data_IF_871781768998
#
_entry.id   IF_871781768998
#
_cell.length_a   1.000
_cell.length_b   1.000
_cell.length_c   1.000
_cell.angle_alpha   90.00
_cell.angle_beta   90.00
_cell.angle_gamma   90.00
#
_symmetry.space_group_name_H-M   'P 1'
#
loop_
_entity.id
_entity.type
_entity.pdbx_description
1 polymer ?
#
# COMPACT_ATOMS: atom_id res chain seq x y z
N UNK A 1 19.28 -0.21 7.10
CA UNK A 1 18.24 0.52 6.00
C UNK A 1 16.75 -0.28 6.51
N UNK A 2 15.99 0.31 7.12
CA UNK A 2 14.53 -0.37 7.29
C UNK A 2 13.78 -0.57 6.66
N UNK A 3 13.83 -2.24 5.90
CA UNK A 3 12.49 -2.55 4.47
C UNK A 3 11.06 -2.27 4.90
N UNK A 4 10.75 -1.32 4.19
CA UNK A 4 9.07 -1.63 4.70
C UNK A 4 8.57 -3.03 4.37
N UNK A 5 7.98 -3.64 4.78
CA UNK A 5 6.68 -4.46 4.79
C UNK A 5 5.78 -3.98 4.64
N UNK A 6 5.37 -2.87 4.65
CA UNK A 6 3.58 -2.37 5.02
C UNK A 6 3.78 -1.19 3.46
N UNK A 7 2.11 -1.51 3.17
CA UNK A 7 2.01 -0.16 2.54
C UNK A 7 2.00 1.30 3.01
N UNK A 8 2.92 1.80 2.13
CA UNK A 8 3.58 2.88 2.43
C UNK A 8 2.41 3.98 2.58
N UNK A 9 1.12 3.88 2.26
CA UNK A 9 -0.18 4.52 1.53
C UNK A 9 -1.11 4.04 3.15
N UNK A 10 -1.22 3.06 3.43
CA UNK A 10 -2.41 3.06 4.34
C UNK A 10 -1.54 1.87 5.98
N UNK A 11 -0.77 1.62 5.48
CA UNK A 11 -0.43 0.73 6.51
C UNK A 11 -0.39 -1.04 6.59
N UNK A 12 -1.39 -1.43 5.83
CA UNK A 12 -1.44 -2.69 5.39
C UNK A 12 -0.12 -3.49 5.74
N UNK A 13 -0.17 -4.07 5.66
CA UNK A 13 1.14 -5.39 5.76
C UNK A 13 0.38 -7.03 5.04
N UNK A 14 1.18 -6.45 3.85
CA UNK A 14 0.86 -8.07 2.95
C UNK A 14 2.10 -8.94 2.96
N UNK A 15 1.43 -10.49 2.95
CA UNK A 15 2.50 -11.39 2.79
C UNK A 15 3.85 -11.16 2.10
N UNK A 16 3.95 -10.85 1.08
CA UNK A 16 5.40 -10.16 0.27
C UNK A 16 5.43 -8.36 0.56
N UNK A 17 6.67 -8.41 0.45
CA UNK A 17 7.06 -6.72 0.97
C UNK A 17 6.87 -5.76 -0.19
N UNK A 18 6.09 -5.13 -0.36
CA UNK A 18 5.63 -4.25 -1.00
C UNK A 18 6.77 -3.83 -2.38
N UNK A 19 8.02 -3.52 -2.06
CA UNK A 19 9.27 -3.24 -2.47
C UNK A 19 10.20 -3.74 -2.62
N UNK A 20 10.01 -5.43 -2.54
CA UNK A 20 10.46 -6.69 -2.36
C UNK A 20 11.78 -6.43 -0.90
N UNK A 21 12.28 -7.56 -1.29
CA UNK A 21 13.72 -7.84 0.05
C UNK A 21 14.89 -6.86 0.22
N UNK A 22 14.55 -6.21 -0.87
CA UNK A 22 15.85 -4.95 -1.21
C UNK A 22 15.69 -3.78 -0.79
N UNK A 23 14.00 -3.50 -0.91
CA UNK A 23 13.43 -2.00 -0.55
C UNK A 23 13.61 -1.02 -1.86
N UNK A 24 13.75 -1.77 -3.20
CA UNK A 24 14.48 -1.23 -4.37
C UNK A 24 13.78 -1.62 -5.28
N UNK A 25 13.26 -3.21 -5.14
CA UNK A 25 12.25 -3.81 -6.37
C UNK A 25 10.43 -3.88 -6.31
N UNK A 26 9.39 -3.19 -6.63
CA UNK A 26 8.41 -2.95 -6.28
C UNK A 26 7.48 -4.42 -7.36
N UNK A 27 6.62 -4.86 -5.89
CA UNK A 27 6.28 -6.22 -6.96
C UNK A 27 5.05 -5.96 -7.83
N UNK A 28 4.69 -4.34 -8.38
CA UNK A 28 4.11 -3.80 -8.99
C UNK A 28 2.46 -4.51 -8.84
N UNK A 29 1.88 -5.16 -7.58
CA UNK A 29 0.53 -5.36 -7.28
C UNK A 29 0.18 -4.39 -6.57
N UNK A 30 -1.22 -5.10 -6.61
CA UNK A 30 -2.45 -3.56 -5.56
C UNK A 30 -2.18 -4.19 -4.41
N UNK A 31 -2.35 -3.15 -3.53
CA UNK A 31 -2.80 -3.19 -2.13
C UNK A 31 -4.23 -3.48 -1.87
N UNK A 32 -4.12 -4.11 -1.37
CA UNK A 32 -6.07 -4.67 -1.10
C UNK A 32 -6.84 -3.52 -0.29
N UNK A 33 -6.26 -3.11 0.55
CA UNK A 33 -6.78 -2.04 1.42
C UNK A 33 -6.84 -0.54 0.86
N UNK A 34 -5.73 0.06 0.53
CA UNK A 34 -6.44 1.05 -0.23
C UNK A 34 -6.14 1.66 -1.91
N UNK A 35 -5.90 -0.13 -2.53
CA UNK A 35 -5.71 -0.10 -3.68
C UNK A 35 -4.87 0.70 -4.97
N UNK A 36 -3.60 1.31 -3.64
CA UNK A 36 -2.11 1.81 -4.30
C UNK A 36 -1.64 0.65 -5.28
N UNK A 37 -0.85 1.25 -5.93
CA UNK A 37 -0.33 0.38 -7.04
C UNK A 37 1.44 0.42 -6.76
N UNK A 38 2.05 -0.85 -6.07
CA UNK A 38 3.65 -0.67 -5.74
C UNK A 38 4.49 -0.26 -6.46
N UNK A 39 5.63 0.37 -6.56
CA UNK A 39 6.27 0.96 -7.33
C UNK A 39 5.92 1.91 -8.52
N UNK A 40 4.44 2.55 -8.40
CA UNK A 40 3.67 3.34 -9.25
C UNK A 40 3.73 4.20 -8.44
N UNK A 41 2.13 4.01 -8.01
CA UNK A 41 1.49 5.42 -6.63
C UNK A 41 2.33 6.01 -5.43
N UNK A 42 2.88 4.80 -5.12
CA UNK A 42 3.87 5.02 -3.92
C UNK A 42 5.22 4.68 -4.50
N UNK A 43 5.48 5.26 -5.47
CA UNK A 43 7.08 5.94 -5.88
C UNK A 43 7.73 6.70 -5.64
N UNK A 44 6.61 7.57 -5.32
CA UNK A 44 6.93 9.35 -4.67
C UNK A 44 6.23 9.75 -3.58
N UNK A 45 7.24 10.56 -2.82
CA UNK A 45 6.60 10.92 -1.80
C UNK A 45 5.26 11.64 -1.56
N UNK A 46 5.12 13.20 -2.49
CA UNK A 46 3.96 13.77 -2.69
C UNK A 46 2.61 12.88 -2.96
N UNK A 47 3.26 12.02 -3.71
CA UNK A 47 2.06 10.82 -4.27
C UNK A 47 1.35 9.78 -3.20
N UNK A 48 2.10 9.56 -2.43
CA UNK A 48 1.96 8.91 -0.95
C UNK A 48 0.81 9.54 -0.28
N UNK A 49 1.71 11.05 -0.06
CA UNK A 49 0.79 11.93 0.94
C UNK A 49 -0.61 12.03 0.36
N UNK A 50 -0.53 12.26 -1.07
CA UNK A 50 -1.89 12.65 -1.51
C UNK A 50 -3.21 11.16 -1.69
N UNK A 51 -2.38 10.20 -1.88
CA UNK A 51 -3.14 9.13 -1.61
C UNK A 51 -3.52 8.93 -0.76
N UNK A 52 -3.48 8.86 0.43
CA UNK A 52 -3.36 8.57 2.00
C UNK A 52 -4.13 9.63 2.38
N UNK A 53 -3.88 10.76 2.03
CA UNK A 53 -5.42 11.90 2.86
C UNK A 53 -6.56 11.72 1.94
N UNK A 54 -6.85 11.20 0.50
CA UNK A 54 -7.98 10.91 -0.26
C UNK A 54 -8.37 9.90 0.59
N UNK A 55 -7.53 8.69 0.74
CA UNK A 55 -8.27 7.51 1.25
C UNK A 55 -8.64 7.39 3.07
N UNK A 56 -8.02 8.38 3.68
CA UNK A 56 -8.51 8.99 4.95
C UNK A 56 -9.98 9.64 4.78
N UNK A 57 -9.54 10.48 3.98
CA UNK A 57 -10.98 11.63 3.50
C UNK A 57 -12.51 10.55 3.19
N UNK A 58 -12.17 9.33 2.67
CA UNK A 58 -12.87 8.80 2.03
C UNK A 58 -13.49 7.48 2.86
N UNK A 59 -13.06 7.42 4.27
CA UNK A 59 -13.38 6.78 5.97
C UNK A 59 -12.33 5.26 5.91
N UNK A 60 -11.07 5.37 5.12
CA UNK A 60 -10.26 4.05 5.20
C UNK A 60 -11.06 3.02 4.80
N UNK A 61 -11.53 2.74 3.51
CA UNK A 61 -12.55 1.45 2.95
C UNK A 61 -11.28 0.52 2.55
N UNK A 62 -11.71 -0.14 2.99
CA UNK A 62 -11.46 -1.81 2.06
C UNK A 62 -11.56 -1.98 0.92
N UNK A 63 -10.67 -1.57 -0.20
CA UNK A 63 -11.40 -1.68 -1.54
C UNK A 63 -11.19 -2.55 -2.35
N UNK A 64 -10.28 -4.10 -1.67
CA UNK A 64 -10.35 -4.92 -2.41
C UNK A 64 -11.69 -5.82 -2.62
N UNK A 65 -11.94 -6.23 -3.92
CA UNK A 65 -13.19 -7.17 -3.94
C UNK A 65 -12.83 -8.74 -3.92
N UNK A 66 -11.41 -8.85 -3.91
CA UNK A 66 -10.77 -10.38 -4.17
C UNK A 66 -10.42 -11.11 -2.78
N UNK A 67 -9.86 -10.26 -2.19
CA UNK A 67 -9.40 -10.75 -0.50
C UNK A 67 -10.08 -9.93 0.49
N UNK A 68 -10.66 -10.74 1.21
CA UNK A 68 -11.16 -10.09 2.44
C UNK A 68 -10.59 -9.15 3.38
N UNK A 69 -11.43 -8.03 3.91
CA UNK A 69 -10.47 -7.22 5.26
C UNK A 69 -9.92 -8.33 6.25
N UNK A 70 -8.92 -8.54 6.93
CA UNK A 70 -8.68 -8.92 7.79
C UNK A 70 -9.45 -8.68 8.95
N UNK A 71 -9.51 -9.41 9.97
CA UNK A 71 -9.84 -9.36 11.38
C UNK A 71 -8.77 -8.90 12.03
N UNK A 72 -9.58 -8.25 13.44
CA UNK A 72 -8.74 -7.63 14.18
C UNK A 72 -8.41 -8.48 15.32
#
# INVERSE_FOLDING_TARGET
MMIATFCRVCGYEPEEAPWGESGQQPTYQYCPCCNTQFGVTDAVFEQIQAERKAWIEAGMPWRSKRYAQPED
#
